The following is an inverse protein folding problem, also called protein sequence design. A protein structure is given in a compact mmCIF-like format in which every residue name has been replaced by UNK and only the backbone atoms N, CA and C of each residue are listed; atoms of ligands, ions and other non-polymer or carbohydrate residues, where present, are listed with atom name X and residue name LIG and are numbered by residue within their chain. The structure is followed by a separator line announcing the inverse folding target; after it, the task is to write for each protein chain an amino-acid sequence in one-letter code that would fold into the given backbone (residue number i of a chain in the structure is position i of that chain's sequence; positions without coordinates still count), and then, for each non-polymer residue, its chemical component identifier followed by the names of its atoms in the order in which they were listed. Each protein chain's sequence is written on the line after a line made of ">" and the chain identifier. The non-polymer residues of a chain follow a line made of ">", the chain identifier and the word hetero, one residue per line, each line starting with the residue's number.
data_IF_956207161890
#
_entry.id   IF_956207161890
#
_cell.length_a   1.000
_cell.length_b   1.000
_cell.length_c   1.000
_cell.angle_alpha   90.00
_cell.angle_beta   90.00
_cell.angle_gamma   90.00
#
_symmetry.space_group_name_H-M   'P 1'
#
loop_
_entity.id
_entity.type
_entity.pdbx_description
1 polymer ?
#
# COMPACT_ATOMS: atom_id res chain seq x y z
N UNK A 1 -17.96 36.19 -41.52
CA UNK A 1 -16.95 35.36 -41.41
C UNK A 1 -16.35 35.92 -40.11
N UNK A 2 -16.27 35.48 -39.29
CA UNK A 2 -15.73 36.07 -37.72
C UNK A 2 -15.06 34.65 -37.25
N UNK A 3 -13.19 34.59 -37.79
CA UNK A 3 -12.91 33.35 -36.91
C UNK A 3 -13.12 33.01 -35.81
N UNK A 4 -13.45 31.89 -35.02
CA UNK A 4 -13.59 31.30 -34.00
C UNK A 4 -12.04 30.71 -33.55
N UNK A 5 -11.12 31.68 -32.82
CA UNK A 5 -9.97 31.47 -32.66
C UNK A 5 -10.10 29.96 -31.14
N UNK A 6 -10.56 28.97 -31.42
CA UNK A 6 -10.34 27.73 -30.96
C UNK A 6 -9.02 27.41 -30.00
N UNK A 7 -8.88 27.62 -29.06
CA UNK A 7 -7.70 27.63 -27.86
C UNK A 7 -7.34 26.53 -28.34
N UNK A 8 -6.03 26.29 -28.53
CA UNK A 8 -5.22 24.79 -28.32
C UNK A 8 -4.80 24.84 -26.69
N UNK A 9 -5.74 23.48 -25.98
CA UNK A 9 -5.57 24.13 -24.89
C UNK A 9 -4.59 22.64 -24.77
N UNK A 10 -3.59 22.84 -24.92
CA UNK A 10 -1.92 21.50 -25.22
C UNK A 10 -1.98 20.94 -23.78
N UNK A 11 -2.47 19.71 -23.71
CA UNK A 11 -2.09 18.93 -22.54
C UNK A 11 -0.29 18.63 -22.15
N UNK A 12 -0.39 19.03 -20.87
CA UNK A 12 0.74 18.67 -20.72
C UNK A 12 1.07 17.34 -20.57
N UNK A 13 1.63 16.56 -21.35
CA UNK A 13 2.01 15.30 -21.57
C UNK A 13 3.34 15.43 -20.71
N UNK A 14 2.76 15.06 -19.20
CA UNK A 14 3.83 14.82 -18.08
C UNK A 14 4.19 13.17 -19.14
N UNK A 15 5.68 13.06 -19.43
CA UNK A 15 6.47 11.77 -20.19
C UNK A 15 6.99 10.68 -18.27
N UNK A 16 5.83 10.18 -17.96
CA UNK A 16 6.09 9.11 -16.79
C UNK A 16 6.97 8.35 -17.67
N UNK A 17 8.25 8.57 -16.80
CA UNK A 17 9.65 7.38 -17.22
C UNK A 17 9.20 6.05 -15.75
N UNK A 18 9.54 4.81 -16.08
CA UNK A 18 9.44 4.03 -15.20
C UNK A 18 10.29 3.51 -15.17
N UNK A 19 11.11 2.89 -13.74
CA UNK A 19 12.72 2.83 -13.11
C UNK A 19 12.30 1.70 -12.35
N UNK A 20 12.99 0.77 -12.36
CA UNK A 20 12.78 -0.57 -11.14
C UNK A 20 14.29 -0.12 -10.37
N UNK A 21 14.09 -0.27 -9.21
CA UNK A 21 14.99 0.25 -7.82
C UNK A 21 15.26 -0.83 -6.90
N UNK A 22 15.74 -1.10 -6.40
CA UNK A 22 16.16 -1.73 -4.74
C UNK A 22 16.50 -1.08 -4.26
N UNK A 23 16.17 -1.44 -2.68
CA UNK A 23 16.04 -0.39 -1.78
C UNK A 23 16.78 -1.54 -0.79
N UNK A 24 18.16 -0.26 -0.21
CA UNK A 24 19.00 -1.49 0.64
C UNK A 24 19.93 -0.42 1.41
N UNK A 25 19.78 -0.45 2.85
CA UNK A 25 20.55 0.04 3.90
C UNK A 25 19.98 1.96 3.69
N UNK A 26 18.50 1.84 3.68
CA UNK A 26 17.72 3.21 3.84
C UNK A 26 18.23 3.90 2.35
N UNK A 27 18.61 3.29 1.47
CA UNK A 27 19.12 4.47 0.21
C UNK A 27 17.67 2.96 -0.98
N UNK A 28 16.88 4.25 -1.85
CA UNK A 28 17.08 3.41 -3.21
C UNK A 28 18.00 3.47 -4.33
N UNK A 29 18.08 2.23 -5.14
CA UNK A 29 19.06 2.70 -6.15
C UNK A 29 18.89 1.85 -6.83
N UNK A 30 18.70 2.34 -8.55
CA UNK A 30 18.08 2.12 -9.52
C UNK A 30 18.78 1.30 -10.42
N UNK A 31 18.16 0.04 -10.30
CA UNK A 31 18.72 -1.31 -11.64
C UNK A 31 18.88 -1.01 -12.65
N UNK A 32 18.58 0.14 -13.79
CA UNK A 32 18.88 0.68 -14.81
C UNK A 32 19.12 2.09 -15.05
N UNK A 33 19.25 2.64 -16.33
CA UNK A 33 19.36 4.31 -16.19
C UNK A 33 18.60 4.93 -15.65
N UNK A 34 18.54 5.70 -14.47
CA UNK A 34 17.75 6.98 -14.03
C UNK A 34 18.65 8.17 -14.24
N UNK A 35 18.61 9.02 -15.28
CA UNK A 35 19.61 9.87 -15.29
C UNK A 35 18.28 11.38 -14.50
N UNK A 36 18.73 11.87 -13.54
CA UNK A 36 18.10 12.84 -13.25
C UNK A 36 19.27 14.36 -12.89
N UNK A 37 18.44 15.27 -12.83
CA UNK A 37 19.66 16.24 -12.53
C UNK A 37 19.62 16.53 -10.92
N UNK A 38 20.84 17.07 -10.50
CA UNK A 38 20.53 17.55 -8.84
C UNK A 38 19.47 18.95 -8.89
N UNK A 39 18.86 18.11 -7.29
CA UNK A 39 17.75 18.78 -7.53
C UNK A 39 16.72 19.06 -7.38
N UNK A 40 16.42 18.25 -8.96
CA UNK A 40 15.10 17.54 -9.85
C UNK A 40 13.98 17.13 -8.93
N UNK A 41 12.94 17.64 -8.98
CA UNK A 41 12.26 16.94 -7.86
C UNK A 41 11.24 15.80 -8.49
N UNK A 42 11.19 14.56 -8.12
CA UNK A 42 10.51 13.21 -8.08
C UNK A 42 9.12 12.72 -7.65
N UNK A 43 8.24 12.21 -8.21
CA UNK A 43 7.03 11.77 -7.51
C UNK A 43 7.45 9.69 -7.54
N UNK A 44 7.68 9.52 -6.41
CA UNK A 44 8.25 8.11 -5.94
C UNK A 44 6.37 6.98 -6.39
N UNK A 45 6.42 6.53 -6.97
CA UNK A 45 5.22 5.45 -7.02
C UNK A 45 5.91 3.47 -6.58
N UNK A 46 5.46 3.20 -5.41
CA UNK A 46 5.33 1.69 -4.80
C UNK A 46 4.27 1.06 -5.41
N UNK A 47 4.10 0.27 -6.45
CA UNK A 47 3.29 -0.84 -6.67
C UNK A 47 3.62 -2.20 -5.95
N UNK A 48 2.61 -1.93 -4.89
CA UNK A 48 2.32 -3.16 -4.27
C UNK A 48 1.28 -3.99 -5.24
N UNK A 49 1.51 -5.14 -4.91
CA UNK A 49 1.10 -6.12 -5.26
C UNK A 49 0.39 -6.37 -3.81
N UNK A 50 -1.27 -5.95 -4.11
CA UNK A 50 -2.18 -6.75 -2.77
C UNK A 50 -2.24 -8.19 -3.41
N UNK A 51 -0.89 -8.80 -2.38
CA UNK A 51 -1.12 -10.01 -1.66
C UNK A 51 -2.09 -10.13 -1.13
N UNK A 52 -3.47 -10.60 -1.12
CA UNK A 52 -4.44 -10.23 0.42
C UNK A 52 -3.32 -11.69 1.25
N UNK A 53 -1.99 -11.03 1.94
CA UNK A 53 -1.89 -11.48 3.31
C UNK A 53 -2.85 -11.13 4.43
N UNK A 54 -3.91 -11.84 4.36
CA UNK A 54 -4.73 -12.66 4.93
C UNK A 54 -3.78 -13.71 5.12
N UNK A 55 -3.16 -13.99 6.42
CA UNK A 55 -3.14 -15.37 6.61
C UNK A 55 -4.41 -16.35 6.91
N UNK A 56 -4.81 -16.77 5.59
CA UNK A 56 -6.03 -17.27 5.95
C UNK A 56 -6.25 -19.19 6.29
N UNK A 57 -5.90 -19.27 7.12
CA UNK A 57 -6.18 -20.59 7.83
C UNK A 57 -7.10 -21.18 6.93
N UNK A 58 -6.42 -22.74 6.60
CA UNK A 58 -7.36 -23.47 5.46
C UNK A 58 -8.40 -23.73 6.12
N UNK A 59 -9.64 -23.65 5.32
CA UNK A 59 -11.20 -23.85 5.26
C UNK A 59 -10.94 -25.31 6.30
N UNK A 60 -10.46 -26.25 6.01
CA UNK A 60 -10.45 -27.60 6.31
C UNK A 60 -9.08 -27.85 7.29
N UNK A 61 -8.92 -28.52 8.37
CA UNK A 61 -8.03 -28.69 9.53
C UNK A 61 -8.94 -28.96 11.09
N UNK A 62 -8.21 -28.87 11.86
CA UNK A 62 -8.56 -29.31 13.22
C UNK A 62 -8.47 -28.00 13.74
N UNK A 63 -7.38 -26.97 13.11
CA UNK A 63 -7.97 -25.17 13.83
C UNK A 63 -9.49 -25.12 13.21
N UNK A 64 -9.92 -25.14 12.10
CA UNK A 64 -11.31 -25.22 11.21
C UNK A 64 -11.98 -25.34 12.25
N UNK A 65 -12.18 -26.81 12.40
CA UNK A 65 -12.84 -27.42 13.08
C UNK A 65 -12.97 -26.63 14.65
N UNK A 66 -12.04 -26.76 15.26
CA UNK A 66 -12.21 -26.07 16.26
C UNK A 66 -12.83 -24.71 16.38
N UNK A 67 -12.85 -23.96 15.09
CA UNK A 67 -13.52 -22.40 15.57
C UNK A 67 -14.56 -22.28 14.90
N UNK A 68 -15.34 -23.35 14.26
CA UNK A 68 -16.69 -23.53 13.58
C UNK A 68 -17.63 -23.05 14.64
N UNK A 69 -17.22 -23.41 15.45
CA UNK A 69 -18.54 -23.42 17.11
C UNK A 69 -17.63 -22.45 18.28
N UNK A 70 -17.51 -21.03 18.12
CA UNK A 70 -16.73 -20.07 18.90
C UNK A 70 -17.53 -20.05 20.35
N UNK A 71 -17.39 -20.48 21.63
CA UNK A 71 -17.81 -20.46 22.70
C UNK A 71 -17.93 -18.76 23.19
N UNK A 72 -19.55 -18.56 23.38
CA UNK A 72 -19.64 -17.00 23.52
C UNK A 72 -19.86 -17.15 24.71
N UNK A 73 -19.15 -16.29 25.65
CA UNK A 73 -19.39 -15.86 26.61
C UNK A 73 -20.29 -14.35 27.04
N UNK A 74 -21.87 -14.69 27.89
CA UNK A 74 -22.45 -13.71 27.53
C UNK A 74 -22.44 -12.50 28.09
N UNK A 75 -21.19 -12.45 28.75
CA UNK A 75 -20.71 -11.03 29.95
C UNK A 75 -19.93 -10.94 29.77
N UNK A 76 -18.78 -11.40 28.53
CA UNK A 76 -17.24 -11.10 28.54
C UNK A 76 -17.19 -9.80 27.52
N UNK A 77 -16.95 -8.77 28.62
CA UNK A 77 -16.34 -7.57 28.09
C UNK A 77 -14.69 -7.82 27.85
N UNK A 78 -14.33 -7.17 26.71
CA UNK A 78 -13.07 -7.13 26.12
C UNK A 78 -12.35 -6.10 27.33
N UNK A 79 -11.31 -5.94 28.11
CA UNK A 79 -10.17 -4.91 28.53
C UNK A 79 -10.13 -4.58 27.30
N UNK A 80 -10.70 -3.08 27.83
CA UNK A 80 -9.97 -1.40 26.61
C UNK A 80 -8.58 -1.85 26.96
N UNK A 81 -7.64 -0.75 26.25
CA UNK A 81 -5.95 -0.83 26.22
C UNK A 81 -5.79 -0.18 27.39
N UNK A 82 -6.89 0.93 27.87
CA UNK A 82 -5.88 1.54 29.22
C UNK A 82 -6.12 0.70 30.25
N UNK A 83 -7.02 -0.10 30.23
CA UNK A 83 -7.45 -1.18 31.42
C UNK A 83 -6.19 -2.38 31.39
N UNK A 84 -5.56 -2.97 30.05
CA UNK A 84 -4.38 -3.57 30.13
C UNK A 84 -3.29 -3.16 30.71
N UNK A 85 -3.27 -1.55 29.97
CA UNK A 85 -1.76 -0.91 30.48
C UNK A 85 -2.01 -1.22 32.06
N UNK A 86 -2.49 -1.14 32.89
CA UNK A 86 -2.54 -0.76 34.33
C UNK A 86 -2.47 -1.48 35.03
N UNK A 87 -2.58 -3.02 34.54
CA UNK A 87 -2.31 -4.17 35.21
C UNK A 87 -1.05 -5.09 35.08
N UNK A 88 -0.09 -4.40 33.81
CA UNK A 88 1.06 -4.53 33.50
C UNK A 88 2.43 -3.92 34.57
#
# INVERSE_FOLDING_TARGET
>A
MLKSQRGNLAKHIMQQHNCEAVFENGVLRPIGNLQLAEGESVKLIIESHSSPKTKCFPQKGLIAQLTDNPIKIEDFQPLTREEANERG
#
